data_IF_948488660561
#
_entry.id   IF_948488660561
#
_cell.length_a   1.000
_cell.length_b   1.000
_cell.length_c   1.000
_cell.angle_alpha   90.00
_cell.angle_beta   90.00
_cell.angle_gamma   90.00
#
_symmetry.space_group_name_H-M   'P 1'
#
loop_
_entity.id
_entity.type
_entity.pdbx_description
1 polymer ?
#
# COMPACT_ATOMS: atom_id res chain seq x y z
N UNK A 1 4.73 -10.13 -4.42
CA UNK A 1 3.90 -9.87 -3.14
C UNK A 1 5.11 -10.17 -2.91
N UNK A 2 4.48 -9.50 -1.27
CA UNK A 2 5.75 -9.39 -0.13
C UNK A 2 5.00 -9.55 0.88
N UNK A 3 5.61 -9.92 1.96
CA UNK A 3 5.05 -10.18 3.88
C UNK A 3 5.81 -9.22 4.69
N UNK A 4 4.54 -8.62 5.37
CA UNK A 4 5.05 -7.66 5.98
C UNK A 4 4.72 -7.98 7.97
N UNK A 5 5.00 -7.23 8.60
CA UNK A 5 4.75 -7.52 10.03
C UNK A 5 3.05 -7.50 10.48
N UNK A 6 3.25 -8.12 11.60
CA UNK A 6 1.43 -8.35 12.33
C UNK A 6 0.75 -9.14 11.68
N UNK A 7 1.55 -10.11 10.47
CA UNK A 7 0.64 -11.03 9.48
C UNK A 7 0.39 -10.21 8.22
N UNK A 8 0.54 -9.17 8.02
CA UNK A 8 0.07 -8.46 7.05
C UNK A 8 0.64 -9.02 5.66
N UNK A 9 -0.19 -9.24 4.74
CA UNK A 9 0.61 -9.64 3.55
C UNK A 9 -0.03 -8.20 2.17
N UNK A 10 1.35 -8.34 1.22
CA UNK A 10 0.74 -7.41 0.25
C UNK A 10 1.20 -7.71 -1.36
N UNK A 11 0.77 -7.35 -1.79
CA UNK A 11 0.24 -8.02 -3.65
C UNK A 11 0.18 -6.32 -4.18
N UNK A 12 1.17 -6.09 -4.96
CA UNK A 12 0.88 -4.72 -6.14
C UNK A 12 0.61 -5.24 -7.25
N UNK A 13 -0.34 -4.97 -7.80
CA UNK A 13 -1.27 -6.09 -8.71
C UNK A 13 -0.17 -5.21 -10.06
N UNK A 14 0.04 -5.68 -10.76
CA UNK A 14 0.47 -4.94 -12.38
C UNK A 14 0.23 -5.29 -13.39
N UNK A 15 -0.06 -4.84 -14.62
CA UNK A 15 -0.99 -5.08 -16.04
C UNK A 15 -1.85 -4.06 -16.44
N UNK A 16 -2.40 -4.11 -17.60
CA UNK A 16 -3.09 -3.12 -18.08
C UNK A 16 -4.54 -2.60 -16.83
N UNK A 17 -5.48 -4.13 -16.63
CA UNK A 17 -6.62 -3.64 -15.58
C UNK A 17 -6.57 -3.70 -14.56
N UNK A 18 -4.55 -3.18 -13.65
CA UNK A 18 -4.81 -2.98 -12.36
C UNK A 18 -3.75 -1.71 -12.52
N UNK A 19 -3.74 -0.86 -13.39
CA UNK A 19 -2.53 0.02 -13.92
C UNK A 19 -3.15 1.22 -14.74
N UNK A 20 -3.42 2.24 -14.54
CA UNK A 20 -3.18 2.99 -14.98
C UNK A 20 -2.35 4.74 -14.99
N UNK A 21 -2.71 5.94 -15.18
CA UNK A 21 -1.70 6.82 -15.10
C UNK A 21 -1.37 7.15 -13.94
N UNK A 22 -2.19 7.12 -12.76
CA UNK A 22 -1.97 7.17 -11.29
C UNK A 22 -1.15 6.50 -10.79
N UNK A 23 -1.11 5.19 -11.33
CA UNK A 23 -0.30 3.98 -10.23
C UNK A 23 -0.88 2.56 -10.80
N UNK A 24 -0.76 1.96 -10.16
CA UNK A 24 -1.85 0.76 -9.69
C UNK A 24 -2.44 0.20 -8.60
N UNK A 25 -2.73 -1.06 -8.54
CA UNK A 25 -3.79 -1.34 -7.41
C UNK A 25 -2.31 -2.45 -6.50
N UNK A 26 -2.91 -1.94 -5.04
CA UNK A 26 -2.16 -2.34 -3.79
C UNK A 26 -3.22 -3.04 -3.20
N UNK A 27 -3.50 -4.71 -3.17
CA UNK A 27 -3.97 -5.17 -2.16
C UNK A 27 -3.46 -5.17 -0.30
N UNK A 28 -3.72 -5.08 0.73
CA UNK A 28 -3.84 -5.76 1.58
C UNK A 28 -4.07 -6.45 2.16
N UNK A 29 -3.63 -7.69 2.61
CA UNK A 29 -4.60 -8.55 3.55
C UNK A 29 -4.13 -9.07 4.90
N UNK A 30 -4.55 -9.20 6.19
CA UNK A 30 -4.12 -9.22 7.54
C UNK A 30 -4.37 -11.27 7.83
N UNK A 31 -3.55 -12.05 8.15
CA UNK A 31 -4.15 -13.08 8.74
C UNK A 31 -4.56 -13.39 9.77
N UNK A 32 -5.79 -13.54 9.53
CA UNK A 32 -6.50 -14.48 11.01
C UNK A 32 -6.27 -15.87 11.15
N UNK A 33 -7.02 -15.94 12.47
CA UNK A 33 -7.28 -17.31 12.60
C UNK A 33 -8.07 -18.22 11.53
N UNK A 34 -9.29 -17.83 10.93
CA UNK A 34 -10.14 -17.97 9.99
C UNK A 34 -9.48 -17.98 9.01
N UNK A 35 -7.93 -17.24 8.19
CA UNK A 35 -7.38 -17.28 7.09
C UNK A 35 -7.25 -15.67 7.34
N UNK A 36 -7.38 -15.40 5.99
CA UNK A 36 -6.74 -14.13 5.22
C UNK A 36 -8.10 -12.98 4.86
N UNK A 37 -7.79 -12.22 5.82
CA UNK A 37 -9.37 -11.08 5.18
C UNK A 37 -8.61 -9.83 4.85
N UNK A 38 -8.97 -9.23 3.39
CA UNK A 38 -8.65 -7.89 2.94
C UNK A 38 -8.92 -6.83 3.59
N UNK A 39 -7.95 -6.17 4.25
CA UNK A 39 -8.01 -5.02 5.30
C UNK A 39 -7.50 -3.99 4.13
N UNK A 40 -6.93 -4.17 3.13
CA UNK A 40 -6.86 -2.86 2.03
C UNK A 40 -6.99 -3.52 0.42
N UNK A 41 -7.71 -2.13 0.10
CA UNK A 41 -7.36 -2.00 -2.02
C UNK A 41 -7.58 -0.91 -2.08
N UNK A 42 -6.21 -0.14 -2.52
CA UNK A 42 -5.90 0.92 -2.62
C UNK A 42 -5.76 0.89 -4.34
N UNK A 43 -6.05 2.02 -4.92
CA UNK A 43 -6.05 2.59 -6.43
C UNK A 43 -5.37 3.44 -6.72
N UNK A 44 -4.16 3.31 -8.08
CA UNK A 44 -3.43 4.48 -7.98
C UNK A 44 -1.92 4.72 -6.77
N UNK A 45 -1.65 3.65 -6.13
CA UNK A 45 -0.66 3.42 -5.54
C UNK A 45 0.82 3.49 -6.54
N UNK A 46 1.74 4.12 -6.73
CA UNK A 46 2.97 3.85 -6.92
C UNK A 46 4.01 3.47 -5.81
N UNK A 47 5.03 2.59 -6.50
CA UNK A 47 6.41 1.79 -5.69
C UNK A 47 7.21 2.86 -5.36
N UNK A 48 7.86 2.94 -4.07
CA UNK A 48 7.69 2.01 -3.35
C UNK A 48 6.58 2.00 -2.56
N UNK A 49 6.58 0.39 -2.06
CA UNK A 49 5.58 0.17 -1.10
C UNK A 49 5.83 0.18 0.52
N UNK A 50 5.83 1.06 1.20
CA UNK A 50 6.61 0.60 2.38
C UNK A 50 5.44 0.24 3.36
N UNK A 51 6.16 -0.32 5.25
CA UNK A 51 5.79 0.17 5.92
C UNK A 51 6.18 0.83 7.29
N UNK A 52 5.65 1.63 8.09
CA UNK A 52 6.20 2.50 8.39
C UNK A 52 6.51 2.12 9.68
N UNK A 53 7.57 2.50 10.95
CA UNK A 53 7.44 2.26 11.94
C UNK A 53 6.16 3.10 12.84
N UNK A 54 5.37 3.98 12.55
CA UNK A 54 4.38 4.48 13.29
C UNK A 54 3.33 3.83 12.90
N UNK A 55 2.27 3.13 13.90
CA UNK A 55 1.30 2.42 14.17
C UNK A 55 0.20 3.72 13.75
N UNK A 56 -1.48 3.11 13.81
CA UNK A 56 -2.94 3.73 13.80
C UNK A 56 -3.41 2.44 13.99
N UNK A 57 -4.48 2.82 15.51
CA UNK A 57 -5.03 1.44 15.44
C UNK A 57 -4.45 0.25 15.80
N UNK A 58 -3.14 0.18 16.29
CA UNK A 58 -2.28 -1.46 16.15
C UNK A 58 -1.89 -2.35 14.98
N UNK A 59 -2.02 -1.36 13.88
CA UNK A 59 -1.30 -1.76 12.39
C UNK A 59 -0.12 -0.66 12.42
N UNK A 60 0.55 -0.83 11.35
CA UNK A 60 1.66 -0.08 10.91
C UNK A 60 0.82 0.71 9.90
N UNK A 61 1.35 2.11 10.05
CA UNK A 61 1.01 2.91 8.75
C UNK A 61 2.02 2.31 7.46
N UNK A 62 1.39 3.06 6.72
CA UNK A 62 2.19 2.54 5.05
C UNK A 62 2.70 4.01 4.56
N UNK A 63 3.69 3.89 3.90
CA UNK A 63 3.92 4.99 2.55
C UNK A 63 4.22 4.52 1.63
N UNK A 64 3.53 5.30 0.52
CA UNK A 64 3.01 4.66 -0.93
C UNK A 64 3.58 6.06 -1.87
N UNK A 65 4.31 6.16 -2.84
CA UNK A 65 3.97 6.84 -3.93
C UNK A 65 2.92 7.69 -4.91
N UNK A 66 2.62 8.95 -4.70
CA UNK A 66 1.74 9.29 -5.67
C UNK A 66 1.95 9.80 -6.68
N UNK A 67 1.87 9.71 -8.28
CA UNK A 67 2.18 10.84 -8.91
C UNK A 67 1.86 10.46 -10.23
N UNK A 68 1.11 11.38 -11.49
CA UNK A 68 0.87 11.35 -12.94
C UNK A 68 -1.10 11.67 -12.38
N UNK A 69 -1.75 12.30 -13.42
CA UNK A 69 -2.68 12.58 -13.01
C UNK A 69 -3.16 13.98 -13.07
N UNK A 70 -1.76 14.88 -13.05
CA UNK A 70 -1.82 16.04 -12.88
C UNK A 70 -1.35 16.43 -11.60
N UNK A 71 -0.97 15.73 -10.45
CA UNK A 71 -0.70 15.38 -9.01
C UNK A 71 0.85 15.77 -9.20
N UNK A 72 1.47 16.35 -8.43
CA UNK A 72 2.55 16.58 -8.25
C UNK A 72 3.49 15.53 -7.36
N UNK A 73 4.45 15.00 -7.62
CA UNK A 73 5.02 14.09 -7.00
C UNK A 73 5.63 13.83 -5.44
N UNK A 74 4.61 12.59 -4.55
CA UNK A 74 4.87 12.96 -3.56
C UNK A 74 4.64 11.03 -2.52
N UNK A 75 5.56 11.19 -1.69
CA UNK A 75 4.72 9.84 -0.68
C UNK A 75 3.76 10.59 0.40
N UNK A 76 2.83 9.36 0.46
CA UNK A 76 1.52 9.45 0.99
C UNK A 76 1.59 8.47 2.09
N UNK A 77 1.20 9.06 3.76
CA UNK A 77 1.28 8.06 4.66
C UNK A 77 -0.18 7.66 4.73
N UNK A 78 -0.46 6.34 5.10
CA UNK A 78 -1.81 5.52 4.82
C UNK A 78 -2.01 5.06 5.96
N UNK A 79 -2.45 5.64 7.25
CA UNK A 79 -2.70 5.79 8.14
C UNK A 79 -3.80 4.16 8.43
N UNK A 80 -3.66 3.24 8.83
CA UNK A 80 -5.16 1.97 9.28
C UNK A 80 -6.06 3.22 10.01
N UNK A 81 -7.09 2.49 9.93
CA UNK A 81 -7.97 3.52 10.60
C UNK A 81 -8.73 2.70 11.71
N UNK A 82 -8.53 1.18 11.97
CA UNK A 82 -8.91 0.68 12.82
C UNK A 82 -10.05 -0.63 12.01
N UNK A 83 -10.12 -0.48 10.54
CA UNK A 83 -10.73 -1.15 9.51
C UNK A 83 -10.24 -1.52 8.89
N UNK A 84 -9.68 -0.69 8.02
CA UNK A 84 -9.03 -0.77 6.73
C UNK A 84 -7.85 0.61 6.41
N UNK A 85 -6.99 0.30 5.46
CA UNK A 85 -6.74 1.43 4.91
C UNK A 85 -7.04 2.47 4.32
N UNK A 86 -6.88 3.54 3.66
CA UNK A 86 -7.81 4.33 2.65
C UNK A 86 -7.83 3.73 1.04
N UNK A 87 -8.95 3.83 0.41
CA UNK A 87 -8.56 3.52 -0.50
C UNK A 87 -8.10 3.99 -1.89
N UNK A 88 -7.38 4.70 -1.52
CA UNK A 88 -6.00 5.43 -2.67
C UNK A 88 -5.37 6.25 -1.40
N UNK A 89 -3.93 6.96 -1.82
CA UNK A 89 -3.45 7.45 -0.89
C UNK A 89 -4.05 8.96 -1.53
N UNK A 90 -4.86 9.45 -2.06
CA UNK A 90 -5.00 10.90 -2.02
C UNK A 90 -6.44 11.14 -1.88
N UNK A 91 -7.53 10.33 -0.77
CA UNK A 91 -7.95 10.74 0.18
C UNK A 91 -7.89 10.04 1.53
N UNK A 92 -8.61 11.09 2.41
CA UNK A 92 -8.41 10.68 3.96
C UNK A 92 -9.08 9.23 4.20
N UNK A 93 -8.25 8.68 5.25
CA UNK A 93 -7.24 9.46 6.25
C UNK A 93 -6.01 9.33 5.59
N UNK A 94 -5.85 9.00 4.55
CA UNK A 94 -4.26 9.32 3.95
C UNK A 94 -4.23 10.88 3.75
N UNK A 95 -3.07 11.45 4.20
CA UNK A 95 -1.60 12.72 3.97
C UNK A 95 -0.75 12.50 3.45
N UNK A 96 -0.12 13.89 2.87
CA UNK A 96 1.40 13.81 2.38
C UNK A 96 2.05 13.74 3.52
N UNK A 97 3.73 13.27 3.28
CA UNK A 97 4.58 12.41 4.37
C UNK A 97 5.39 13.99 4.10
N UNK A 98 5.31 14.39 5.43
CA UNK A 98 6.26 15.63 5.68
C UNK A 98 7.58 15.14 5.97
N UNK A 99 8.67 15.42 5.85
CA UNK A 99 9.77 15.08 6.37
C UNK A 99 10.04 13.55 6.53
N UNK A 100 10.96 12.86 7.52
CA UNK A 100 11.42 11.71 7.09
C UNK A 100 10.73 10.76 7.99
N UNK A 101 9.43 9.37 7.52
CA UNK A 101 8.89 8.66 7.49
C UNK A 101 9.99 7.54 7.97
N UNK A 102 10.27 6.71 9.35
CA UNK A 102 11.19 5.78 8.79
C UNK A 102 10.26 4.14 8.55
N UNK A 103 10.87 3.26 8.12
CA UNK A 103 9.90 2.24 7.84
C UNK A 103 10.70 0.88 6.91
N UNK A 104 10.28 -0.27 6.82
CA UNK A 104 10.70 -1.12 5.97
C UNK A 104 10.02 -1.07 4.26
N UNK A 105 11.05 -0.84 3.40
CA UNK A 105 10.75 -0.95 2.06
C UNK A 105 9.73 -2.34 1.68
N UNK A 106 8.93 -2.51 1.38
CA UNK A 106 8.76 -4.31 1.23
C UNK A 106 8.36 -4.48 -0.91
N UNK A 107 8.24 -3.52 -1.15
CA UNK A 107 7.88 -3.88 -2.41
C UNK A 107 8.52 -2.70 -3.51
N UNK A 108 8.99 -2.90 -4.53
CA UNK A 108 9.81 -1.76 -5.43
C UNK A 108 9.27 -2.45 -6.91
N UNK A 109 9.88 -1.84 -7.70
CA UNK A 109 9.52 -1.87 -8.76
C UNK A 109 10.40 -3.33 -9.85
N UNK A 110 11.48 -3.34 -9.06
CA UNK A 110 12.35 -4.88 -9.34
C UNK A 110 11.93 -6.01 -8.19
N UNK A 111 10.61 -6.10 -7.56
CA UNK A 111 10.69 -7.20 -6.82
C UNK A 111 9.90 -7.81 -7.86
N UNK A 112 10.24 -9.38 -7.11
CA UNK A 112 9.92 -10.20 -8.25
C UNK A 112 8.18 -10.10 -8.51
N UNK A 113 7.94 -10.53 -9.73
CA UNK A 113 6.86 -10.75 -10.15
C UNK A 113 6.27 -12.27 -10.41
N UNK A 114 4.84 -12.63 -9.49
CA UNK A 114 3.98 -13.72 -9.62
C UNK A 114 3.63 -13.88 -10.59
N UNK A 115 3.01 -14.17 -11.86
CA UNK A 115 2.16 -14.46 -12.60
C UNK A 115 1.00 -15.21 -12.04
N UNK A 116 -0.26 -14.69 -11.81
CA UNK A 116 -1.61 -15.54 -10.51
C UNK A 116 -1.94 -15.98 -12.53
N UNK A 117 -1.69 -17.27 -13.03
CA UNK A 117 -2.78 -18.37 -14.21
C UNK A 117 -4.24 -18.03 -13.01
N UNK A 118 -4.96 -17.69 -13.84
CA UNK A 118 -6.50 -18.13 -13.38
C UNK A 118 -6.62 -19.37 -13.98
#
# INVERSE_FOLDING_TARGET
AATGPDGLGFAYLTGGDYCGSGGCVLLVARKTEAGFERVGRLTVVRAPVRVLDSRSHGLPDLAVGVAGGGATPHEALIPFDGGRYASNPTVAPAKPIEGAAPGQTLITDDTPKVTVRQ
#
